data_IF_514974803090
#
_entry.id   IF_514974803090
#
_cell.length_a   1.000
_cell.length_b   1.000
_cell.length_c   1.000
_cell.angle_alpha   90.00
_cell.angle_beta   90.00
_cell.angle_gamma   90.00
#
_symmetry.space_group_name_H-M   'P 1'
#
loop_
_entity.id
_entity.type
_entity.pdbx_description
1 polymer ?
#
# COMPACT_ATOMS: atom_id res chain seq x y z
N UNK A 1 -4.66 -19.08 5.29
CA UNK A 1 -4.01 -18.36 5.40
C UNK A 1 -4.03 -17.27 4.59
N UNK A 2 -4.30 -15.88 3.99
CA UNK A 2 -3.80 -14.86 3.60
C UNK A 2 -3.34 -14.78 2.93
N UNK A 3 -2.84 -14.11 1.55
CA UNK A 3 -1.15 -13.02 1.17
C UNK A 3 -1.76 -11.92 1.96
N UNK A 4 -0.65 -10.89 1.87
CA UNK A 4 -0.34 -9.51 2.64
C UNK A 4 0.32 -8.92 0.70
N UNK A 5 -0.23 -8.13 0.34
CA UNK A 5 0.41 -7.46 -0.56
C UNK A 5 1.03 -5.49 -0.80
N UNK A 6 1.54 -5.24 -1.18
CA UNK A 6 1.47 -3.73 -0.89
C UNK A 6 1.96 -2.71 -1.91
N UNK A 7 0.71 -1.88 -2.50
CA UNK A 7 0.99 -1.16 -3.49
C UNK A 7 1.32 0.11 -3.81
N UNK A 8 2.18 0.74 -4.59
CA UNK A 8 2.55 2.13 -4.62
C UNK A 8 3.85 2.29 -5.43
N UNK A 9 4.67 3.40 -5.77
CA UNK A 9 5.86 3.31 -6.25
C UNK A 9 7.00 2.68 -5.59
N UNK A 10 7.65 1.99 -6.47
CA UNK A 10 8.99 1.02 -6.02
C UNK A 10 9.81 1.59 -4.84
N UNK A 11 10.40 3.31 -4.63
CA UNK A 11 10.93 3.53 -3.62
C UNK A 11 10.49 3.50 -2.54
N UNK A 12 9.34 3.62 -2.76
CA UNK A 12 8.49 3.59 -1.39
C UNK A 12 7.61 2.15 -0.61
N UNK A 13 8.29 1.41 -1.52
CA UNK A 13 7.35 0.11 -1.33
C UNK A 13 8.09 -1.50 -1.46
N UNK A 14 9.73 -0.84 -2.27
CA UNK A 14 10.87 -2.13 -2.11
C UNK A 14 10.97 -2.72 -0.83
N UNK A 15 11.42 -1.78 0.10
CA UNK A 15 11.80 -2.64 1.80
C UNK A 15 10.91 -3.61 2.57
N UNK A 16 9.93 -3.43 1.55
CA UNK A 16 8.66 -4.21 2.22
C UNK A 16 8.65 -6.19 2.04
N UNK A 17 9.71 -6.15 0.95
CA UNK A 17 9.85 -7.36 -0.31
C UNK A 17 10.49 -8.11 1.04
N UNK A 18 11.54 -7.71 2.11
CA UNK A 18 12.23 -8.50 2.99
C UNK A 18 11.91 -8.78 4.01
N UNK A 19 10.33 -8.51 3.92
CA UNK A 19 9.24 -8.73 5.02
C UNK A 19 8.41 -10.20 4.58
N UNK A 20 8.91 -10.85 3.53
CA UNK A 20 7.92 -12.02 2.46
C UNK A 20 6.54 -11.12 2.21
N UNK A 21 6.50 -9.79 2.11
CA UNK A 21 5.69 -9.14 1.28
C UNK A 21 5.72 -9.27 -0.13
N UNK A 22 4.22 -9.42 -0.74
CA UNK A 22 4.10 -9.47 -2.32
C UNK A 22 4.40 -7.79 -2.87
N UNK A 23 4.99 -7.52 -3.34
CA UNK A 23 5.43 -6.19 -3.86
C UNK A 23 4.63 -5.59 -5.22
N UNK A 24 3.93 -4.82 -4.87
CA UNK A 24 3.39 -4.25 -7.01
C UNK A 24 3.72 -2.97 -6.94
N UNK A 25 4.90 -2.56 -7.75
CA UNK A 25 5.53 -1.51 -8.08
C UNK A 25 4.32 -1.13 -8.95
N UNK A 26 3.91 0.14 -9.06
CA UNK A 26 3.07 0.85 -10.31
C UNK A 26 3.59 2.25 -9.85
N UNK A 27 3.13 2.79 -11.22
CA UNK A 27 3.78 4.26 -12.15
C UNK A 27 2.55 4.97 -12.07
N UNK A 28 1.14 4.72 -12.73
CA UNK A 28 -0.02 5.50 -12.49
C UNK A 28 -1.31 5.15 -12.65
N UNK A 29 -2.47 5.76 -12.29
CA UNK A 29 -3.42 5.48 -12.19
C UNK A 29 -4.22 4.16 -12.55
N UNK A 30 -3.86 3.77 -14.03
CA UNK A 30 -3.84 2.76 -14.48
C UNK A 30 -3.92 1.85 -13.86
N UNK A 31 -2.18 1.65 -13.65
CA UNK A 31 -1.70 0.13 -13.08
C UNK A 31 -2.11 0.27 -12.18
N UNK A 32 -2.46 1.20 -11.05
CA UNK A 32 -2.72 1.31 -9.93
C UNK A 32 -4.23 0.52 -9.76
N UNK A 33 -5.30 0.56 -10.84
CA UNK A 33 -6.77 0.34 -10.61
C UNK A 33 -6.64 -1.22 -10.98
N UNK A 34 -5.37 -1.60 -12.16
CA UNK A 34 -5.72 -2.85 -12.17
C UNK A 34 -5.07 -3.90 -11.67
N UNK A 35 -4.02 -3.09 -11.03
CA UNK A 35 -3.06 -4.38 -9.73
C UNK A 35 -3.96 -4.51 -8.79
N UNK A 36 -4.99 -3.61 -8.10
CA UNK A 36 -5.92 -3.73 -6.50
C UNK A 36 -6.70 -4.30 -7.33
N UNK A 37 -7.42 -4.46 -8.61
CA UNK A 37 -8.22 -5.60 -8.97
C UNK A 37 -7.61 -7.06 -9.49
N UNK A 38 -6.48 -7.08 -9.41
CA UNK A 38 -6.11 -8.42 -9.77
C UNK A 38 -5.74 -8.81 -8.14
N UNK A 39 -5.49 -8.24 -7.56
CA UNK A 39 -4.91 -8.43 -6.10
C UNK A 39 -6.26 -9.08 -5.01
N UNK A 40 -7.48 -8.13 -5.14
CA UNK A 40 -8.92 -8.74 -4.81
C UNK A 40 -9.14 -10.06 -5.47
N UNK A 41 -9.37 -10.22 -6.54
CA UNK A 41 -9.51 -11.80 -7.40
C UNK A 41 -8.69 -12.55 -6.81
N UNK A 42 -7.20 -12.39 -6.26
CA UNK A 42 -6.34 -13.37 -6.17
C UNK A 42 -6.82 -14.17 -4.29
N UNK A 43 -7.55 -13.19 -3.81
CA UNK A 43 -7.89 -13.47 -2.36
C UNK A 43 -7.25 -12.90 -1.28
N UNK A 44 -6.80 -11.96 -1.73
CA UNK A 44 -5.17 -10.90 -0.81
C UNK A 44 -6.21 -11.07 0.31
N UNK A 45 -5.53 -11.17 1.86
CA UNK A 45 -6.36 -10.30 3.32
C UNK A 45 -6.00 -8.85 2.90
N UNK A 46 -5.09 -8.77 2.74
CA UNK A 46 -4.31 -7.36 3.29
C UNK A 46 -3.57 -6.55 2.29
N UNK A 47 -4.41 -5.42 1.64
CA UNK A 47 -3.34 -4.92 0.96
C UNK A 47 -2.93 -3.11 1.29
N UNK A 48 -1.79 -3.40 1.84
CA UNK A 48 -0.95 -1.87 1.80
C UNK A 48 -0.75 -1.32 0.36
N UNK A 49 -1.40 0.40 0.86
CA UNK A 49 -1.24 1.12 -0.28
C UNK A 49 -0.65 2.62 0.18
N UNK A 50 0.31 3.31 -1.09
CA UNK A 50 0.79 3.90 -0.36
C UNK A 50 0.02 5.19 -0.29
N UNK A 51 -0.68 6.45 0.15
CA UNK A 51 -1.14 7.47 0.08
C UNK A 51 -1.19 8.45 -1.43
N UNK A 52 -0.10 8.56 -1.89
CA UNK A 52 -0.20 8.93 -3.07
C UNK A 52 -0.81 7.94 -3.93
N UNK A 53 -0.37 6.91 -4.23
CA UNK A 53 -1.48 6.00 -5.25
C UNK A 53 -2.52 5.39 -5.02
N UNK A 54 -3.20 6.25 -3.36
CA UNK A 54 -4.75 6.07 -2.91
C UNK A 54 -5.50 6.80 -3.62
N UNK A 55 -4.66 8.31 -3.66
CA UNK A 55 -5.59 9.31 -4.13
C UNK A 55 -5.73 9.51 -5.63
N UNK A 56 -5.02 8.69 -6.31
CA UNK A 56 -5.07 8.05 -7.32
C UNK A 56 -6.51 7.66 -8.30
N UNK A 57 -6.86 6.65 -7.07
CA UNK A 57 -8.05 5.76 -7.26
C UNK A 57 -8.94 5.93 -5.64
N UNK A 58 -8.99 6.62 -5.41
CA UNK A 58 -9.78 6.95 -4.02
C UNK A 58 -11.25 6.72 -4.60
N UNK A 59 -12.15 7.05 -5.72
CA UNK A 59 -13.14 6.33 -6.11
C UNK A 59 -13.16 4.72 -5.82
N UNK A 60 -11.84 4.18 -6.52
CA UNK A 60 -11.95 2.43 -6.49
C UNK A 60 -11.97 1.96 -4.95
N UNK A 61 -11.59 2.78 -4.42
CA UNK A 61 -10.99 2.26 -2.74
C UNK A 61 -12.26 2.67 -2.09
N UNK A 62 -13.16 3.19 -2.17
CA UNK A 62 -14.21 3.34 -1.54
C UNK A 62 -15.25 2.85 -2.14
N UNK A 63 -15.60 1.58 -2.97
CA UNK A 63 -15.90 0.36 -3.90
C UNK A 63 -15.25 -0.73 -2.36
N UNK A 64 -14.49 -0.62 -2.45
CA UNK A 64 -13.82 -1.89 -1.41
C UNK A 64 -13.87 -1.75 -0.41
N UNK A 65 -14.05 -0.31 0.23
CA UNK A 65 -14.31 0.09 1.91
C UNK A 65 -15.66 -1.00 2.21
N UNK A 66 -16.76 -1.25 1.38
CA UNK A 66 -18.16 -1.89 2.40
C UNK A 66 -17.64 -3.25 2.29
N UNK A 67 -16.20 -4.27 1.87
CA UNK A 67 -15.82 -5.75 1.64
C UNK A 67 -15.27 -5.57 3.14
N UNK A 68 -15.66 -7.11 3.53
CA UNK A 68 -14.57 -7.30 4.71
C UNK A 68 -13.04 -7.67 4.42
N UNK A 69 -12.90 -8.28 3.34
CA UNK A 69 -11.40 -8.43 2.60
C UNK A 69 -11.75 -8.05 1.47
N UNK A 70 -10.34 -7.76 0.82
CA UNK A 70 -9.43 -7.20 1.80
C UNK A 70 -9.07 -6.57 2.19
N UNK A 71 -8.72 -5.67 3.64
CA UNK A 71 -8.58 -5.02 4.23
C UNK A 71 -7.30 -4.24 3.60
N UNK A 72 -7.89 -2.70 3.07
CA UNK A 72 -6.49 -1.96 2.50
C UNK A 72 -6.39 -0.93 3.11
N UNK A 73 -4.99 -0.69 3.57
CA UNK A 73 -4.70 0.21 4.66
C UNK A 73 -3.88 0.97 3.65
N UNK A 74 -3.94 2.43 4.00
CA UNK A 74 -3.09 3.34 3.59
C UNK A 74 -1.63 3.97 4.41
N UNK A 75 -0.28 4.06 3.81
CA UNK A 75 0.53 3.88 4.72
C UNK A 75 1.20 5.01 3.77
N UNK A 76 2.49 6.09 4.29
CA UNK A 76 2.97 7.03 3.89
C UNK A 76 4.26 6.56 2.87
N UNK A 77 4.04 7.06 1.83
CA UNK A 77 5.44 6.72 0.80
C UNK A 77 6.01 8.22 0.66
N UNK A 78 7.14 7.74 0.09
CA UNK A 78 8.46 8.71 0.29
C UNK A 78 8.71 9.65 -1.29
N UNK A 79 7.96 8.95 -2.16
CA UNK A 79 7.82 10.01 -3.38
C UNK A 79 6.97 11.03 -3.47
N UNK A 80 7.51 11.81 -3.73
CA UNK A 80 6.00 12.96 -3.86
C UNK A 80 6.06 13.75 -2.94
N UNK A 81 6.90 13.07 -1.66
CA UNK A 81 6.89 13.86 -0.34
C UNK A 81 8.01 15.32 0.13
N UNK A 82 6.87 16.40 0.47
CA UNK A 82 8.20 16.77 1.26
C UNK A 82 9.21 16.25 2.48
N UNK A 83 9.65 17.29 3.08
CA UNK A 83 10.70 16.37 4.53
C UNK A 83 9.33 15.58 5.41
N UNK A 84 8.37 16.52 5.72
CA UNK A 84 7.75 15.69 6.33
C UNK A 84 6.53 14.46 6.25
N UNK A 85 6.84 13.85 4.80
CA UNK A 85 6.56 12.69 4.43
C UNK A 85 7.36 11.62 5.00
N UNK A 86 8.77 11.90 4.79
CA UNK A 86 10.09 11.20 4.90
C UNK A 86 9.82 10.78 6.60
N UNK A 87 9.90 12.04 7.05
CA UNK A 87 9.85 11.54 8.81
C UNK A 87 8.68 10.47 9.09
N UNK A 88 7.25 10.84 8.47
CA UNK A 88 6.27 10.30 8.91
C UNK A 88 6.58 8.80 8.57
N UNK A 89 7.30 8.44 7.47
CA UNK A 89 7.63 6.88 7.09
C UNK A 89 8.34 6.52 8.16
N UNK A 90 9.26 7.41 8.60
CA UNK A 90 10.53 6.73 9.44
C UNK A 90 9.98 6.64 10.58
N UNK A 91 8.53 7.49 11.31
CA UNK A 91 8.16 7.01 12.43
C UNK A 91 7.13 6.25 12.48
N UNK A 92 6.23 5.82 11.48
CA UNK A 92 5.60 4.91 10.85
C UNK A 92 6.50 3.48 11.58
N UNK A 93 7.62 3.38 10.58
CA UNK A 93 8.34 2.36 10.73
C UNK A 93 8.91 2.14 12.75
N UNK A 94 9.60 3.02 12.70
CA UNK A 94 9.73 2.92 14.49
C UNK A 94 8.64 2.84 15.69
N UNK A 95 7.41 2.90 15.51
CA UNK A 95 5.91 2.34 15.52
C UNK A 95 5.95 0.99 16.16
N UNK A 96 6.00 0.57 14.77
CA UNK A 96 6.05 -0.70 14.03
C UNK A 96 6.81 -2.08 14.57
N UNK A 97 8.10 -1.55 14.52
CA UNK A 97 9.55 -2.36 15.59
C UNK A 97 9.59 -1.84 16.74
N UNK A 98 8.97 -0.55 17.13
CA UNK A 98 9.94 -0.33 18.56
C UNK A 98 8.35 -0.49 19.49
N UNK A 99 7.44 -0.75 19.21
CA UNK A 99 6.01 -1.35 19.96
C UNK A 99 6.20 -2.10 20.94
N UNK A 100 7.11 -3.14 20.90
CA UNK A 100 7.30 -4.20 21.30
C UNK A 100 7.60 -4.76 22.52
#
# INVERSE_FOLDING_TARGET
>A
MYKIAVVGDYDSIYGFATLGLSICPVRDREEIRDRLRSLVEEDYGIIYITEAAAAEVSDELEMYREKTLPAIIQIPGVSGNTGAGVEGVKKTVEQAVGSD
#
